data_IF_559161753271
#
_entry.id   IF_559161753271
#
_cell.length_a   1.000
_cell.length_b   1.000
_cell.length_c   1.000
_cell.angle_alpha   90.00
_cell.angle_beta   90.00
_cell.angle_gamma   90.00
#
_symmetry.space_group_name_H-M   'P 1'
#
loop_
_entity.id
_entity.type
_entity.pdbx_description
1 polymer ?
#
# COMPACT_ATOMS: atom_id res chain seq x y z
N UNK A 1 31.71 2.09 -10.55
CA UNK A 1 31.15 2.20 -8.89
C UNK A 1 29.52 1.98 -8.61
N UNK A 2 29.04 0.63 -8.21
CA UNK A 2 27.76 0.46 -7.98
C UNK A 2 27.42 0.64 -6.85
N UNK A 3 26.38 2.14 -7.25
CA UNK A 3 25.91 2.54 -6.09
C UNK A 3 24.23 2.94 -6.57
N UNK A 4 23.84 1.71 -7.16
CA UNK A 4 22.55 1.02 -7.39
C UNK A 4 21.90 0.29 -5.85
N UNK A 5 21.80 1.82 -4.98
CA UNK A 5 20.52 1.63 -4.29
C UNK A 5 19.17 0.60 -4.40
N UNK A 6 19.08 -0.65 -4.60
CA UNK A 6 17.79 -1.05 -5.15
C UNK A 6 16.38 0.00 -4.22
N UNK A 7 16.05 0.47 -4.98
CA UNK A 7 14.99 1.26 -4.74
C UNK A 7 13.81 0.24 -4.90
N UNK A 8 13.09 -0.03 -4.02
CA UNK A 8 11.81 -1.11 -3.87
C UNK A 8 10.85 -0.52 -4.82
N UNK A 9 10.33 -0.98 -5.67
CA UNK A 9 8.98 -0.59 -6.48
C UNK A 9 7.55 -0.37 -5.65
N UNK A 10 6.37 0.69 -5.68
CA UNK A 10 5.80 0.47 -4.78
C UNK A 10 5.01 -1.25 -4.70
N UNK A 11 5.03 -1.59 -5.53
CA UNK A 11 4.17 -3.43 -5.22
C UNK A 11 4.96 -4.15 -4.12
N UNK A 12 6.51 -3.78 -4.08
CA UNK A 12 7.56 -4.12 -3.14
C UNK A 12 7.40 -3.93 -1.90
N UNK A 13 7.01 -2.02 -1.69
CA UNK A 13 6.92 -1.73 -0.01
C UNK A 13 5.37 -1.81 0.30
N UNK A 14 4.27 -2.20 -0.85
CA UNK A 14 3.13 -3.01 -0.26
C UNK A 14 3.63 -4.34 0.63
N UNK A 15 4.07 -5.21 -0.67
CA UNK A 15 4.19 -6.55 -0.01
C UNK A 15 4.80 -6.46 1.49
N UNK A 16 5.78 -5.71 1.33
CA UNK A 16 6.57 -5.36 3.08
C UNK A 16 5.69 -4.95 4.13
N UNK A 17 4.72 -4.18 3.88
CA UNK A 17 4.53 -3.12 4.77
C UNK A 17 3.29 -4.75 5.44
N UNK A 18 2.63 -5.24 4.26
CA UNK A 18 1.75 -6.35 4.61
C UNK A 18 2.80 -7.56 5.12
N UNK A 19 3.78 -7.42 5.07
CA UNK A 19 4.66 -8.91 6.02
C UNK A 19 4.86 -8.12 7.08
N UNK A 20 5.05 -6.69 7.35
CA UNK A 20 5.59 -5.99 8.73
C UNK A 20 4.33 -6.34 9.27
N UNK A 21 3.01 -5.88 8.94
CA UNK A 21 1.96 -6.27 9.85
C UNK A 21 1.59 -7.55 10.24
N UNK A 22 2.02 -8.87 9.47
CA UNK A 22 1.50 -10.23 9.78
C UNK A 22 2.39 -10.68 10.80
N UNK A 23 3.99 -10.20 10.51
CA UNK A 23 5.12 -11.28 11.27
C UNK A 23 5.84 -10.51 11.98
N UNK A 24 5.99 -8.86 12.18
CA UNK A 24 6.50 -8.22 13.14
C UNK A 24 5.07 -7.48 14.02
N UNK A 25 5.24 -7.23 15.23
CA UNK A 25 5.07 -6.64 16.27
C UNK A 25 4.96 -5.43 16.20
N UNK A 26 4.62 -4.85 15.50
CA UNK A 26 4.42 -3.18 15.10
C UNK A 26 3.33 -2.74 16.12
N UNK A 27 4.00 -1.82 17.09
CA UNK A 27 3.82 -1.33 17.86
C UNK A 27 2.54 0.25 17.68
N UNK A 28 2.40 0.39 16.45
CA UNK A 28 1.29 1.28 15.59
C UNK A 28 1.59 0.99 14.42
N UNK A 29 0.12 0.10 13.36
CA UNK A 29 0.19 0.49 12.46
C UNK A 29 0.07 1.64 11.79
N UNK A 30 -1.13 2.28 12.48
CA UNK A 30 -1.34 3.70 11.76
C UNK A 30 0.21 4.50 11.17
N UNK A 31 0.61 4.68 12.58
CA UNK A 31 2.26 5.08 12.54
C UNK A 31 2.96 4.74 10.90
N UNK A 32 2.60 3.48 10.90
CA UNK A 32 3.63 2.61 10.02
C UNK A 32 2.77 3.33 8.62
N UNK A 33 1.23 2.88 8.53
CA UNK A 33 0.47 3.58 7.53
C UNK A 33 0.92 5.11 6.91
N UNK A 34 1.17 6.09 7.93
CA UNK A 34 0.79 7.68 8.02
C UNK A 34 2.20 7.67 7.20
N UNK A 35 3.36 7.01 7.98
CA UNK A 35 4.72 7.43 6.95
C UNK A 35 4.88 6.69 5.73
N UNK A 36 4.36 5.56 5.43
CA UNK A 36 4.60 4.81 4.15
C UNK A 36 3.45 5.01 3.12
N UNK A 37 2.44 5.18 3.15
CA UNK A 37 1.59 4.74 2.11
C UNK A 37 1.39 5.69 0.94
N UNK A 38 2.25 6.76 1.20
CA UNK A 38 2.15 7.89 -0.37
C UNK A 38 3.27 7.03 -1.32
N UNK A 39 4.70 6.66 -0.24
CA UNK A 39 5.59 5.43 -0.99
C UNK A 39 4.82 4.08 -2.01
N UNK A 40 3.81 4.14 -1.13
CA UNK A 40 3.27 2.60 -2.15
C UNK A 40 2.16 2.80 -2.73
N UNK A 41 2.03 4.14 -2.85
CA UNK A 41 1.07 4.39 -3.53
C UNK A 41 1.09 5.17 -5.22
N UNK A 42 2.47 5.27 -5.09
CA UNK A 42 2.99 6.26 -6.31
C UNK A 42 3.17 5.66 -7.66
N UNK A 43 2.33 4.74 -8.13
CA UNK A 43 1.91 4.12 -9.34
C UNK A 43 0.43 3.86 -9.66
N UNK A 44 -0.26 4.26 -8.61
CA UNK A 44 -1.97 3.89 -8.37
C UNK A 44 -2.23 4.98 -9.99
N UNK A 45 -2.08 6.01 -9.23
CA UNK A 45 -2.59 6.98 -10.25
C UNK A 45 -1.97 6.46 -11.73
N UNK A 46 -1.07 6.30 -12.29
CA UNK A 46 -0.67 5.94 -13.65
C UNK A 46 -1.93 4.55 -13.85
N UNK A 47 -2.04 3.33 -12.79
CA UNK A 47 -2.59 2.38 -13.21
C UNK A 47 -3.91 2.81 -13.36
N UNK A 48 -4.77 3.35 -12.33
CA UNK A 48 -5.85 3.87 -12.75
C UNK A 48 -6.31 4.80 -13.73
N UNK A 49 -5.84 5.55 -14.79
CA UNK A 49 -5.86 6.60 -15.63
C UNK A 49 -5.76 5.50 -16.76
N UNK A 50 -5.19 3.96 -17.04
CA UNK A 50 -4.92 3.36 -17.59
C UNK A 50 -6.03 2.60 -17.67
N UNK A 51 -7.14 2.03 -16.24
CA UNK A 51 -7.91 0.63 -16.50
C UNK A 51 -9.28 1.54 -16.64
N UNK A 52 -9.02 3.00 -16.41
CA UNK A 52 -10.36 3.69 -16.68
C UNK A 52 -10.91 4.21 -18.28
N UNK A 53 -9.47 4.05 -19.19
CA UNK A 53 -9.26 4.81 -20.13
C UNK A 53 -9.40 6.04 -20.34
N UNK A 54 -8.61 6.95 -18.78
CA UNK A 54 -9.10 8.15 -18.71
C UNK A 54 -7.81 8.93 -18.51
N UNK A 55 -7.05 9.23 -19.45
CA UNK A 55 -5.60 9.85 -18.95
C UNK A 55 -5.56 11.17 -17.71
N UNK A 56 -6.23 12.24 -18.15
CA UNK A 56 -6.72 13.14 -17.41
C UNK A 56 -7.33 13.05 -16.08
N UNK A 57 -7.29 11.87 -15.21
CA UNK A 57 -7.85 11.52 -14.00
C UNK A 57 -6.36 12.19 -13.30
N UNK A 58 -7.47 12.78 -12.21
CA UNK A 58 -6.30 13.48 -11.09
C UNK A 58 -6.98 12.72 -9.78
N UNK A 59 -5.96 12.83 -8.50
CA UNK A 59 -6.31 11.80 -7.67
C UNK A 59 -5.86 12.86 -6.32
N UNK A 60 -6.69 13.41 -5.63
CA UNK A 60 -6.79 14.12 -4.23
C UNK A 60 -6.26 12.80 -3.69
N UNK A 61 -5.55 13.41 -2.72
CA UNK A 61 -4.92 12.46 -1.19
C UNK A 61 -5.48 11.47 -0.55
N UNK A 62 -6.47 11.41 -0.22
CA UNK A 62 -8.15 10.95 0.31
C UNK A 62 -8.18 9.78 -0.67
N UNK A 63 -8.72 9.99 -2.56
CA UNK A 63 -9.04 9.18 -3.22
C UNK A 63 -8.20 8.33 -3.39
N UNK A 64 -6.79 8.83 -3.07
CA UNK A 64 -5.55 8.23 -3.63
C UNK A 64 -5.17 6.92 -2.49
N UNK A 65 -5.53 7.25 -1.25
CA UNK A 65 -5.22 6.72 -0.02
C UNK A 65 -6.32 5.87 -0.05
N UNK A 66 -7.56 5.90 0.11
CA UNK A 66 -8.67 4.95 -0.30
C UNK A 66 -8.10 3.55 -1.31
N UNK A 67 -7.47 3.94 -2.76
CA UNK A 67 -6.89 3.61 -3.44
C UNK A 67 -5.95 2.23 -3.01
N UNK A 68 -5.25 3.12 -2.54
CA UNK A 68 -4.38 2.37 -1.66
C UNK A 68 -4.32 1.19 -0.76
N UNK A 69 -5.44 1.55 0.13
CA UNK A 69 -6.16 0.69 1.05
C UNK A 69 -6.56 -0.66 0.22
N UNK A 70 -7.27 -0.54 -1.04
CA UNK A 70 -7.82 -1.39 -1.51
C UNK A 70 -6.94 -2.34 -2.09
N UNK A 71 -5.36 -2.23 -2.26
CA UNK A 71 -4.19 -2.88 -2.68
C UNK A 71 -4.00 -3.31 -1.88
N UNK A 72 -3.88 -2.85 -0.66
CA UNK A 72 -3.21 -3.63 0.47
C UNK A 72 -3.98 -4.86 0.75
N UNK A 73 -5.47 -4.10 1.06
CA UNK A 73 -6.48 -5.15 1.19
C UNK A 73 -6.42 -6.53 0.10
N UNK A 74 -6.16 -5.92 -0.82
CA UNK A 74 -5.81 -7.65 -1.76
C UNK A 74 -4.97 -8.50 -1.21
N UNK A 75 -3.83 -7.76 -1.23
CA UNK A 75 -2.35 -8.35 -0.72
C UNK A 75 -2.65 -9.03 0.50
N UNK A 76 -3.30 -8.94 1.61
CA UNK A 76 -3.59 -9.63 2.92
C UNK A 76 -4.60 -10.62 2.50
N UNK A 77 -5.88 -10.89 1.76
CA UNK A 77 -6.33 -11.47 1.13
C UNK A 77 -5.90 -12.54 0.37
N UNK A 78 -4.84 -12.80 -0.53
CA UNK A 78 -3.92 -13.21 -0.56
C UNK A 78 -2.93 -13.90 -0.35
N UNK A 79 -2.21 -13.68 0.43
CA UNK A 79 -1.42 -13.91 1.83
C UNK A 79 -2.08 -15.08 2.67
N UNK A 80 -3.17 -15.21 2.95
CA UNK A 80 -4.37 -15.72 3.48
C UNK A 80 -4.56 -15.51 5.18
N UNK A 81 -3.95 -13.96 5.16
CA UNK A 81 -4.16 -13.15 6.83
C UNK A 81 -5.94 -13.48 7.12
N UNK A 82 -6.18 -14.66 7.69
CA UNK A 82 -7.21 -14.57 8.60
C UNK A 82 -8.19 -13.84 9.20
N UNK A 83 -7.52 -12.77 9.25
CA UNK A 83 -8.41 -11.79 10.19
C UNK A 83 -7.92 -10.21 10.10
N UNK A 84 -7.14 -10.08 8.48
CA UNK A 84 -7.37 -9.10 8.09
C UNK A 84 -8.10 -7.44 8.25
N UNK A 85 -9.56 -7.66 8.27
CA UNK A 85 -10.73 -6.90 8.79
C UNK A 85 -10.37 -6.46 10.05
N UNK A 86 -10.12 -7.33 11.05
CA UNK A 86 -9.78 -6.88 12.51
C UNK A 86 -8.78 -6.43 12.38
N UNK A 87 -7.48 -6.19 11.62
CA UNK A 87 -6.58 -5.45 11.61
C UNK A 87 -6.22 -4.29 10.84
N UNK A 88 -7.30 -4.46 10.50
CA UNK A 88 -7.54 -2.53 9.21
C UNK A 88 -8.17 -1.58 10.61
N UNK A 89 -9.45 -2.43 11.34
CA UNK A 89 -10.39 -1.59 11.93
C UNK A 89 -9.87 -1.23 13.02
N UNK A 90 -8.88 -2.26 13.67
CA UNK A 90 -7.99 -2.05 15.14
C UNK A 90 -6.96 -0.97 15.01
N UNK A 91 -6.34 -0.96 13.91
CA UNK A 91 -4.50 -0.21 13.91
C UNK A 91 -4.81 0.60 12.79
N UNK A 92 -5.67 0.58 12.03
CA UNK A 92 -5.16 2.45 11.37
C UNK A 92 -6.89 3.46 12.07
#
# INVERSE_FOLDING_TARGET
MSEGALWATPYQLREMFVTFLNSCFVSSPKNLWENSWRSMSEDILYKRQRILNHANLELDDDTLEQYMLIEVEKLMRTSGTKNWITMLLRKL
#
